data_IF_975453150959
#
_entry.id   IF_975453150959
#
_cell.length_a   1.000
_cell.length_b   1.000
_cell.length_c   1.000
_cell.angle_alpha   90.00
_cell.angle_beta   90.00
_cell.angle_gamma   90.00
#
_symmetry.space_group_name_H-M   'P 1'
#
loop_
_entity.id
_entity.type
_entity.pdbx_description
1 polymer ?
#
# COMPACT_ATOMS: atom_id res chain seq x y z
N UNK A 1 27.49 -20.10 -7.45
CA UNK A 1 26.92 -19.57 -6.04
C UNK A 1 27.94 -18.49 -6.40
N UNK A 2 29.35 -19.07 -6.32
CA UNK A 2 30.61 -18.14 -5.94
C UNK A 2 30.83 -18.06 -6.80
N UNK A 3 30.64 -17.97 -8.34
CA UNK A 3 30.44 -17.02 -9.12
C UNK A 3 30.57 -15.68 -9.29
N UNK A 4 29.40 -15.74 -8.92
CA UNK A 4 28.78 -13.77 -8.72
C UNK A 4 28.55 -13.41 -7.51
N UNK A 5 29.14 -14.06 -6.15
CA UNK A 5 28.98 -14.15 -5.21
C UNK A 5 30.33 -13.58 -4.33
N UNK A 6 31.00 -12.61 -4.65
CA UNK A 6 32.05 -12.19 -3.71
C UNK A 6 32.45 -11.73 -2.58
N UNK A 7 33.21 -11.88 -2.13
CA UNK A 7 33.49 -11.64 -0.64
C UNK A 7 32.82 -12.43 0.73
N UNK A 8 32.80 -12.21 1.85
CA UNK A 8 31.46 -12.56 2.89
C UNK A 8 30.56 -12.15 2.38
N UNK A 9 29.13 -13.18 2.53
CA UNK A 9 27.63 -13.14 1.75
C UNK A 9 26.79 -12.42 2.91
N UNK A 10 25.95 -11.83 2.71
CA UNK A 10 24.57 -11.77 4.13
C UNK A 10 24.55 -12.95 5.06
N UNK A 11 25.20 -13.71 5.18
CA UNK A 11 25.18 -14.53 6.23
C UNK A 11 23.66 -14.95 6.96
N UNK A 12 23.17 -13.70 7.78
CA UNK A 12 22.09 -14.01 9.01
C UNK A 12 21.01 -13.29 7.92
N UNK A 13 21.18 -12.85 6.88
CA UNK A 13 19.84 -12.03 6.25
C UNK A 13 19.68 -13.40 5.33
N UNK A 14 20.28 -14.38 4.84
CA UNK A 14 19.94 -15.41 3.92
C UNK A 14 19.27 -16.22 4.95
N UNK A 15 20.01 -16.61 6.00
CA UNK A 15 18.96 -17.50 7.15
C UNK A 15 17.54 -16.91 7.42
N UNK A 16 17.75 -15.52 8.03
CA UNK A 16 16.65 -14.86 7.98
C UNK A 16 15.45 -14.50 6.88
N UNK A 17 15.92 -14.57 5.95
CA UNK A 17 15.09 -15.18 4.40
C UNK A 17 14.49 -16.64 4.51
N UNK A 18 15.44 -17.62 4.43
CA UNK A 18 15.01 -19.04 4.83
C UNK A 18 13.66 -18.71 5.81
N UNK A 19 14.34 -18.56 7.14
CA UNK A 19 13.01 -18.45 7.96
C UNK A 19 11.36 -17.77 7.34
N UNK A 20 11.88 -16.90 6.44
CA UNK A 20 10.34 -16.15 6.38
C UNK A 20 9.72 -16.47 5.16
N UNK A 21 10.86 -17.43 4.16
CA UNK A 21 9.97 -18.23 3.02
C UNK A 21 9.26 -19.92 3.69
N UNK A 22 9.85 -20.53 4.82
CA UNK A 22 9.33 -20.85 5.44
C UNK A 22 7.79 -20.65 5.96
N UNK A 23 8.10 -19.45 7.09
CA UNK A 23 6.92 -18.75 7.39
C UNK A 23 5.63 -18.78 6.22
N UNK A 24 6.05 -18.25 4.63
CA UNK A 24 5.07 -17.86 4.36
C UNK A 24 4.55 -19.37 3.77
N UNK A 25 5.91 -20.15 3.41
CA UNK A 25 4.72 -21.60 2.93
C UNK A 25 3.99 -22.20 3.85
N UNK A 26 3.99 -22.08 5.35
CA UNK A 26 3.24 -22.50 6.35
C UNK A 26 1.77 -21.98 5.88
N UNK A 27 2.04 -20.96 5.98
CA UNK A 27 0.46 -19.97 5.54
C UNK A 27 -0.03 -20.48 4.23
N UNK A 28 0.61 -20.57 3.23
CA UNK A 28 0.41 -20.99 2.35
C UNK A 28 0.06 -19.70 1.61
N UNK A 29 0.77 -19.63 -0.43
CA UNK A 29 0.72 -18.75 -1.08
C UNK A 29 -0.98 -18.56 -1.89
N UNK A 30 -1.49 -19.74 -1.52
CA UNK A 30 -2.78 -19.31 -2.53
C UNK A 30 -3.98 -19.03 -1.35
N UNK A 31 -3.77 -19.05 0.17
CA UNK A 31 -4.66 -18.55 1.22
C UNK A 31 -4.05 -17.08 1.30
N UNK A 32 -2.64 -16.31 0.97
CA UNK A 32 -2.17 -14.97 1.09
C UNK A 32 -3.05 -14.48 -0.05
N UNK A 33 -3.14 -14.94 -1.09
CA UNK A 33 -3.44 -14.53 -2.58
C UNK A 33 -4.86 -14.48 -2.27
N UNK A 34 -5.54 -15.23 -1.86
CA UNK A 34 -7.57 -15.25 -1.55
C UNK A 34 -6.91 -13.65 -0.28
N UNK A 35 -6.80 -13.98 0.10
CA UNK A 35 -6.62 -12.94 1.45
C UNK A 35 -6.54 -11.52 1.08
N UNK A 36 -5.39 -11.06 0.01
CA UNK A 36 -5.00 -10.25 -0.47
C UNK A 36 -5.60 -9.44 -1.60
N UNK A 37 -6.41 -10.38 -2.14
CA UNK A 37 -7.65 -10.22 -3.11
C UNK A 37 -8.64 -9.99 -2.57
N UNK A 38 -9.04 -10.19 -1.16
CA UNK A 38 -10.03 -9.74 -0.31
C UNK A 38 -9.90 -8.62 0.25
N UNK A 39 -8.89 -8.32 0.59
CA UNK A 39 -8.96 -7.28 1.63
C UNK A 39 -8.36 -5.92 0.52
N UNK A 40 -8.07 -5.90 -0.45
CA UNK A 40 -7.64 -5.19 -1.65
C UNK A 40 -9.03 -4.70 -2.01
N UNK A 41 -9.93 -6.02 -2.65
CA UNK A 41 -11.49 -5.45 -2.99
C UNK A 41 -12.14 -4.35 -1.82
N UNK A 42 -11.92 -4.53 -0.39
CA UNK A 42 -12.51 -3.94 0.52
C UNK A 42 -11.47 -2.69 0.42
N UNK A 43 -10.61 -2.28 0.46
CA UNK A 43 -9.94 -1.57 0.53
C UNK A 43 -10.31 -0.40 -1.04
N UNK A 44 -10.67 -1.01 -2.03
CA UNK A 44 -11.18 -0.27 -3.38
C UNK A 44 -12.69 0.55 -2.60
N UNK A 45 -13.16 -0.70 -2.04
CA UNK A 45 -14.92 -0.05 -2.04
C UNK A 45 -14.82 0.98 -0.79
N UNK A 46 -13.79 0.54 0.04
CA UNK A 46 -13.81 1.67 1.16
C UNK A 46 -13.06 3.11 0.73
N UNK A 47 -11.89 3.21 -0.36
CA UNK A 47 -11.77 4.42 -1.05
C UNK A 47 -13.09 4.90 -1.98
N UNK A 48 -13.57 3.86 -2.59
CA UNK A 48 -14.73 4.68 -3.16
C UNK A 48 -15.64 5.52 -2.46
N UNK A 49 -15.67 5.30 -1.50
CA UNK A 49 -17.01 6.21 -0.20
C UNK A 49 -16.40 7.55 -0.16
N UNK A 50 -15.15 7.65 -0.16
CA UNK A 50 -13.96 8.87 -0.11
C UNK A 50 -14.62 9.90 -1.00
N UNK A 51 -15.22 10.83 -0.27
CA UNK A 51 -15.44 12.03 -1.83
C UNK A 51 -14.09 12.39 -1.95
N UNK A 52 -13.97 13.10 -3.74
CA UNK A 52 -12.78 13.45 -4.02
C UNK A 52 -11.60 12.71 -4.32
N UNK A 53 -11.52 11.21 -3.22
CA UNK A 53 -10.56 10.12 -3.67
C UNK A 53 -10.52 9.65 -5.14
N UNK A 54 -9.23 9.61 -5.89
CA UNK A 54 -8.96 9.30 -7.00
C UNK A 54 -7.93 8.35 -7.30
N UNK A 55 -8.29 7.08 -7.23
CA UNK A 55 -7.07 5.68 -7.37
C UNK A 55 -6.50 5.78 -8.55
N UNK A 56 -5.29 5.15 -8.59
CA UNK A 56 -4.16 5.31 -9.55
C UNK A 56 -4.53 4.17 -10.02
N UNK A 57 -4.99 3.42 -11.24
CA UNK A 57 -4.80 1.58 -11.97
C UNK A 57 -6.42 1.73 -11.84
N UNK A 58 -6.21 0.09 -12.13
CA UNK A 58 -7.66 -0.50 -11.74
C UNK A 58 -7.96 -0.22 -10.80
N UNK A 59 -9.37 -0.35 -10.52
CA UNK A 59 -10.38 -0.73 -9.11
C UNK A 59 -10.92 -2.18 -9.63
N UNK A 60 -10.55 -3.07 -10.54
CA UNK A 60 -10.76 -4.59 -10.37
C UNK A 60 -9.75 -4.92 -9.50
N UNK A 61 -10.06 -5.59 -8.51
CA UNK A 61 -8.61 -5.93 -7.43
C UNK A 61 -8.08 -7.53 -7.69
N UNK A 62 -9.05 -8.28 -9.08
CA UNK A 62 -8.41 -9.31 -9.82
C UNK A 62 -7.21 -8.58 -10.59
N UNK A 63 -7.22 -7.39 -11.05
CA UNK A 63 -6.22 -7.19 -11.80
C UNK A 63 -5.33 -6.25 -11.26
N UNK A 64 -4.70 -6.25 -10.21
CA UNK A 64 -3.85 -5.68 -9.17
C UNK A 64 -3.16 -6.76 -8.04
N UNK A 65 -2.13 -6.14 -7.03
CA UNK A 65 -1.84 -6.58 -6.11
C UNK A 65 -2.24 -5.51 -5.00
N UNK A 66 -1.93 -5.88 -3.18
CA UNK A 66 -2.51 -4.71 -2.41
C UNK A 66 -1.73 -3.58 -2.21
N UNK A 67 -1.36 -3.54 -3.19
CA UNK A 67 -0.62 -1.53 -3.37
C UNK A 67 -1.79 -0.81 -3.97
N UNK A 68 -2.65 -0.03 -3.41
CA UNK A 68 -3.32 1.04 -3.77
C UNK A 68 -3.40 2.23 -3.67
N UNK A 69 -2.60 2.94 -4.94
CA UNK A 69 -2.11 4.41 -4.94
C UNK A 69 -3.20 5.05 -5.39
N UNK A 70 -3.49 6.38 -4.76
CA UNK A 70 -4.45 7.11 -4.52
C UNK A 70 -3.72 8.86 -4.65
N UNK A 71 -4.95 9.75 -4.80
CA UNK A 71 -4.94 11.11 -4.66
C UNK A 71 -5.97 11.66 -3.94
N UNK A 72 -6.09 12.76 -3.26
CA UNK A 72 -7.31 13.41 -2.67
C UNK A 72 -7.37 14.81 -3.09
N UNK A 73 -8.47 15.31 -3.72
CA UNK A 73 -8.18 15.97 -4.47
C UNK A 73 -8.27 17.41 -3.50
N UNK A 74 -7.70 18.29 -4.01
CA UNK A 74 -7.13 19.55 -2.92
C UNK A 74 -6.06 19.26 -1.78
N UNK A 75 -5.61 18.21 -1.75
CA UNK A 75 -4.81 17.90 -0.67
C UNK A 75 -3.28 17.38 -1.09
N UNK A 76 -2.66 17.80 -0.79
CA UNK A 76 -0.53 17.57 -1.44
C UNK A 76 -0.73 15.97 -0.80
N UNK A 77 0.11 15.24 -1.15
CA UNK A 77 0.08 13.39 -1.02
C UNK A 77 1.10 13.33 0.31
N UNK A 78 1.86 14.07 0.43
CA UNK A 78 2.45 14.20 1.52
C UNK A 78 1.57 14.89 2.87
N UNK A 79 0.72 15.43 3.14
CA UNK A 79 0.05 16.22 3.85
C UNK A 79 -1.20 15.13 4.30
N UNK A 80 -1.67 14.33 3.34
CA UNK A 80 -2.22 13.29 3.39
C UNK A 80 -1.37 11.90 4.41
N UNK A 81 -0.45 12.12 3.96
CA UNK A 81 0.53 11.03 4.73
C UNK A 81 0.94 11.34 6.61
N UNK A 82 1.11 12.82 6.32
CA UNK A 82 1.68 13.00 7.76
C UNK A 82 0.25 13.58 8.83
N UNK A 83 -1.28 13.87 7.90
CA UNK A 83 -2.26 13.25 9.13
C UNK A 83 -3.19 11.91 9.21
N UNK A 84 -2.41 11.01 8.29
CA UNK A 84 -2.68 9.55 8.90
C UNK A 84 -1.95 9.09 9.51
N UNK A 85 -0.46 9.90 9.26
CA UNK A 85 0.69 9.27 10.79
C UNK A 85 0.10 9.75 11.85
N UNK A 86 -0.43 10.75 11.82
CA UNK A 86 -0.58 11.77 13.28
C UNK A 86 -2.28 10.66 13.96
N UNK A 87 -2.63 10.26 13.42
CA UNK A 87 -3.67 8.74 13.76
C UNK A 87 -2.96 7.13 13.92
N UNK A 88 -1.85 7.30 13.77
CA UNK A 88 -0.97 6.12 13.69
C UNK A 88 -0.96 5.04 12.15
N UNK A 89 -1.66 5.76 11.27
CA UNK A 89 -1.98 5.01 10.05
C UNK A 89 -0.72 5.63 9.16
N UNK A 90 0.30 4.28 9.11
CA UNK A 90 1.30 4.28 8.32
C UNK A 90 0.93 4.26 6.67
N UNK A 91 1.37 5.59 5.41
CA UNK A 91 1.30 4.86 4.70
C UNK A 91 2.00 5.70 3.92
N UNK A 92 2.61 5.91 2.01
CA UNK A 92 3.55 6.28 2.10
C UNK A 92 3.44 7.25 1.34
N UNK A 93 3.73 8.70 1.00
CA UNK A 93 3.37 9.62 -0.17
C UNK A 93 4.46 9.95 -1.01
N UNK A 94 4.72 10.49 -2.67
CA UNK A 94 5.46 10.56 -3.56
C UNK A 94 5.53 9.64 -4.37
N UNK A 95 6.57 9.41 -5.01
CA UNK A 95 6.58 9.04 -6.91
C UNK A 95 6.65 7.32 -6.68
N UNK A 96 6.73 6.55 -5.44
CA UNK A 96 7.29 5.40 -4.91
C UNK A 96 8.03 4.98 -6.23
N UNK A 97 9.31 5.29 -6.04
CA UNK A 97 10.82 4.70 -7.44
C UNK A 97 10.03 4.95 -8.84
N UNK A 98 8.86 5.30 -9.02
CA UNK A 98 8.14 4.78 -10.41
C UNK A 98 7.49 6.24 -10.82
N UNK A 99 8.51 7.82 -11.16
CA UNK A 99 8.51 8.64 -11.75
C UNK A 99 7.55 8.74 -13.08
N UNK A 100 8.40 7.74 -14.01
CA UNK A 100 7.28 7.45 -15.28
C UNK A 100 6.12 6.92 -15.47
N UNK A 101 5.52 6.52 -14.42
CA UNK A 101 4.09 6.15 -14.31
C UNK A 101 3.39 7.38 -13.97
N UNK A 102 3.80 7.98 -13.23
CA UNK A 102 3.46 9.33 -12.31
C UNK A 102 3.37 10.42 -13.14
N UNK A 103 4.09 10.18 -14.30
CA UNK A 103 3.94 11.22 -15.67
C UNK A 103 2.35 10.51 -16.51
N UNK A 104 2.85 9.60 -16.70
CA UNK A 104 1.56 8.85 -17.40
C UNK A 104 -0.05 8.73 -16.85
N UNK A 105 -0.11 8.87 -15.28
CA UNK A 105 -1.29 9.21 -14.91
C UNK A 105 -1.58 11.13 -14.44
N UNK A 106 -0.20 11.86 -15.13
CA UNK A 106 -0.72 13.24 -15.07
C UNK A 106 -0.10 14.25 -13.41
N UNK A 107 -0.09 13.17 -12.92
CA UNK A 107 0.04 13.10 -11.07
C UNK A 107 1.49 13.33 -11.00
N UNK A 108 1.53 14.61 -10.17
CA UNK A 108 3.55 15.01 -9.26
C UNK A 108 3.43 13.85 -8.47
N UNK A 109 2.27 12.83 -7.49
CA UNK A 109 3.10 12.58 -6.55
C UNK A 109 1.61 11.73 -5.86
N UNK A 110 1.92 10.60 -5.07
CA UNK A 110 0.29 9.92 -4.88
C UNK A 110 0.52 9.42 -3.63
N UNK A 111 -0.25 9.20 -2.76
CA UNK A 111 -0.48 8.26 -1.68
C UNK A 111 -0.60 7.12 -1.40
N UNK A 112 0.05 6.12 -1.28
CA UNK A 112 0.06 4.40 -1.31
C UNK A 112 -0.34 4.22 0.06
N UNK A 113 -1.52 2.90 0.09
CA UNK A 113 -1.54 1.97 1.04
C UNK A 113 -1.58 1.17 0.73
N UNK A 114 -0.46 0.12 1.28
CA UNK A 114 -0.26 -1.25 0.63
C UNK A 114 -0.51 -2.28 1.65
N UNK A 115 -1.15 -3.26 1.47
CA UNK A 115 -1.90 -4.23 2.52
C UNK A 115 -0.74 -5.22 2.43
N UNK A 116 -1.23 -7.04 2.86
CA UNK A 116 -0.54 -7.65 3.29
C UNK A 116 -1.36 -8.74 3.57
N UNK A 117 -0.54 -10.08 4.11
CA UNK A 117 -1.66 -10.80 4.63
C UNK A 117 -1.68 -11.05 5.95
N UNK A 118 -1.42 -10.00 6.97
CA UNK A 118 -1.26 -9.45 8.26
C UNK A 118 -2.73 -8.47 8.43
N UNK A 119 -2.83 -7.41 7.53
CA UNK A 119 -3.56 -6.64 6.70
C UNK A 119 -5.23 -6.80 7.32
N UNK A 120 -6.22 -6.30 8.19
CA UNK A 120 -7.51 -6.16 8.25
C UNK A 120 -8.43 -5.80 8.37
N UNK A 121 -9.79 -6.04 8.09
CA UNK A 121 -10.94 -4.96 7.70
C UNK A 121 -10.45 -3.52 8.51
N UNK A 122 -10.62 -4.13 9.75
CA UNK A 122 -10.77 -2.96 10.54
C UNK A 122 -9.82 -2.10 10.21
N UNK A 123 -8.21 -2.24 9.91
CA UNK A 123 -6.86 -1.31 9.45
C UNK A 123 -7.47 -0.30 8.57
N UNK A 124 -8.23 -0.92 7.72
CA UNK A 124 -8.82 -0.37 6.39
C UNK A 124 -9.83 0.42 6.60
N UNK A 125 -10.77 0.67 7.54
CA UNK A 125 -11.67 1.18 7.99
C UNK A 125 -11.47 2.35 9.22
N UNK A 126 -10.35 2.17 9.70
CA UNK A 126 -9.50 3.28 10.41
C UNK A 126 -8.48 4.06 9.49
N UNK A 127 -7.72 3.70 7.92
CA UNK A 127 -7.57 4.84 7.17
C UNK A 127 -8.64 5.20 6.75
N UNK A 128 -9.60 4.47 6.18
CA UNK A 128 -11.24 5.38 5.36
C UNK A 128 -11.42 6.71 6.52
N UNK A 129 -11.49 6.08 8.04
CA UNK A 129 -11.95 7.41 8.63
C UNK A 129 -10.96 8.45 8.65
N UNK A 130 -9.29 8.35 8.96
CA UNK A 130 -8.34 9.07 8.48
C UNK A 130 -8.38 9.78 7.17
N UNK A 131 -9.03 9.45 5.95
CA UNK A 131 -8.98 9.72 5.49
C UNK A 131 -10.59 11.05 5.36
N UNK A 132 -11.52 10.39 5.93
CA UNK A 132 -12.57 11.65 6.32
C UNK A 132 -11.75 13.17 7.45
N UNK A 133 -11.40 12.69 8.05
CA UNK A 133 -10.54 13.25 9.02
C UNK A 133 -9.35 14.17 8.08
N UNK A 134 -8.71 13.91 7.13
CA UNK A 134 -7.88 14.83 6.47
C UNK A 134 -8.88 15.94 5.94
N UNK A 135 -9.29 14.95 5.14
CA UNK A 135 -10.51 16.22 4.39
C UNK A 135 -11.35 17.21 5.33
N UNK A 136 -12.09 17.29 6.24
CA UNK A 136 -12.45 17.81 7.04
C UNK A 136 -11.31 18.88 7.68
N UNK A 137 -10.01 18.34 7.96
CA UNK A 137 -8.74 19.21 7.88
C UNK A 137 -8.71 20.52 7.28
N UNK A 138 -8.40 19.88 6.45
CA UNK A 138 -8.41 20.88 4.86
C UNK A 138 -9.73 21.50 4.16
N UNK A 139 -10.87 21.15 4.72
CA UNK A 139 -12.39 21.63 3.94
C UNK A 139 -12.41 21.27 2.54
N UNK A 140 -12.13 19.77 2.68
CA UNK A 140 -12.33 19.33 1.10
C UNK A 140 -13.41 18.49 1.08
#
# INVERSE_FOLDING_TARGET
PSKFEAGTPPIVEAVGLGAALEYISHVGLDAIHAHEQAITGYLLEGLATVGGVTVLGPLDATKRGGAVAFELDGVHPHDIAQLLDSRGIAVRAGHHCAKPAHKRFGVQASTRASSYLYTTPAEIDALIDGLEYTKNYFKV
#
